data_IF_055445928841
#
_entry.id   IF_055445928841
#
_cell.length_a   1.000
_cell.length_b   1.000
_cell.length_c   1.000
_cell.angle_alpha   90.00
_cell.angle_beta   90.00
_cell.angle_gamma   90.00
#
_symmetry.space_group_name_H-M   'P 1'
#
loop_
_entity.id
_entity.type
_entity.pdbx_description
1 polymer ?
#
# COMPACT_ATOMS: atom_id res chain seq x y z
N UNK A 1 -10.52 -6.18 -8.33
CA UNK A 1 -9.57 -5.10 -7.70
C UNK A 1 -8.72 -6.07 -6.78
N UNK A 2 -7.69 -6.50 -6.91
CA UNK A 2 -6.72 -7.28 -6.16
C UNK A 2 -5.52 -6.34 -5.27
N UNK A 3 -6.56 -6.65 -4.06
CA UNK A 3 -5.63 -5.74 -2.76
C UNK A 3 -4.58 -6.64 -3.04
N UNK A 4 -3.25 -6.34 -3.44
CA UNK A 4 -2.20 -6.70 -2.36
C UNK A 4 -1.73 -6.56 -1.23
N UNK A 5 -2.27 -6.53 -0.48
CA UNK A 5 -2.12 -6.71 0.91
C UNK A 5 -2.16 -8.19 1.41
N UNK A 6 -0.60 -8.42 2.52
CA UNK A 6 0.37 -9.19 3.43
C UNK A 6 -0.55 -10.85 2.60
N UNK A 7 -0.83 -10.55 1.39
CA UNK A 7 -0.93 -12.33 1.10
C UNK A 7 0.36 -12.48 0.32
N UNK A 8 1.18 -14.03 0.65
CA UNK A 8 2.19 -14.49 0.01
C UNK A 8 2.70 -14.52 -1.00
N UNK A 9 2.36 -13.22 -1.83
CA UNK A 9 2.87 -13.26 -3.09
C UNK A 9 4.62 -12.31 -3.55
N UNK A 10 5.20 -13.67 -3.42
CA UNK A 10 6.63 -13.04 -3.92
C UNK A 10 6.74 -12.35 -4.92
N UNK A 11 7.50 -11.23 -4.83
CA UNK A 11 7.89 -10.55 -6.12
C UNK A 11 7.59 -10.59 -7.62
N UNK A 12 8.24 -12.28 -7.71
CA UNK A 12 8.79 -12.68 -8.51
C UNK A 12 7.25 -13.07 -9.38
N UNK A 13 6.00 -13.43 -8.50
CA UNK A 13 4.79 -13.34 -9.23
C UNK A 13 4.02 -12.11 -9.23
N UNK A 14 4.35 -11.31 -9.08
CA UNK A 14 3.86 -9.91 -9.67
C UNK A 14 4.38 -9.31 -11.09
N UNK A 15 5.60 -9.56 -11.15
CA UNK A 15 6.41 -9.53 -12.27
C UNK A 15 5.92 -10.37 -13.22
N UNK A 16 5.28 -11.57 -13.23
CA UNK A 16 4.66 -12.86 -13.77
C UNK A 16 3.40 -12.20 -14.48
N UNK A 17 2.52 -11.12 -13.79
CA UNK A 17 1.27 -10.91 -14.38
C UNK A 17 1.47 -9.91 -15.77
N UNK A 18 0.48 -10.37 -16.52
CA UNK A 18 1.21 -9.45 -17.99
C UNK A 18 0.52 -7.74 -17.66
N UNK A 19 1.43 -6.64 -17.74
CA UNK A 19 1.24 -5.37 -17.84
C UNK A 19 -0.32 -5.19 -18.07
N UNK A 20 -1.06 -5.51 -19.24
CA UNK A 20 -2.14 -5.23 -19.67
C UNK A 20 -3.11 -5.75 -18.48
N UNK A 21 -2.80 -6.45 -17.93
CA UNK A 21 -4.01 -6.93 -16.49
C UNK A 21 -4.10 -6.18 -15.34
N UNK A 22 -2.80 -5.47 -15.17
CA UNK A 22 -2.85 -4.20 -14.28
C UNK A 22 -3.40 -2.89 -14.80
N UNK A 23 -4.37 -2.28 -14.21
CA UNK A 23 -5.13 -1.14 -14.21
C UNK A 23 -4.54 -0.23 -13.65
N UNK A 24 -4.67 -0.38 -12.42
CA UNK A 24 -4.38 0.49 -11.08
C UNK A 24 -3.48 -0.38 -9.62
N UNK A 25 -2.95 0.71 -9.09
CA UNK A 25 -2.37 -0.21 -7.95
C UNK A 25 -3.21 0.76 -6.74
N UNK A 26 -4.05 0.20 -5.50
CA UNK A 26 -4.03 0.92 -4.17
C UNK A 26 -2.85 0.78 -3.37
N UNK A 27 -1.74 1.71 -3.09
CA UNK A 27 -1.14 1.71 -2.07
C UNK A 27 -1.20 2.14 -0.28
N UNK A 28 -0.80 1.01 0.15
CA UNK A 28 -0.93 1.32 1.87
C UNK A 28 0.11 0.81 2.12
N UNK A 29 0.25 0.95 3.70
CA UNK A 29 1.38 0.20 4.17
C UNK A 29 0.71 -0.75 5.33
N UNK A 30 1.18 -2.13 6.54
CA UNK A 30 0.66 -2.54 7.24
C UNK A 30 1.67 -3.26 8.08
N UNK A 31 1.06 -3.66 9.26
CA UNK A 31 2.72 -4.64 9.96
C UNK A 31 3.05 -5.25 9.35
N UNK A 32 4.63 -5.60 9.99
CA UNK A 32 4.79 -6.25 9.31
C UNK A 32 4.89 -7.77 9.48
N UNK A 33 4.27 -8.18 10.80
CA UNK A 33 3.45 -9.33 10.58
C UNK A 33 2.15 -9.61 10.01
N UNK A 34 1.58 -10.53 9.62
CA UNK A 34 0.17 -11.19 8.91
C UNK A 34 -0.68 -10.81 10.65
N UNK A 35 -1.57 -10.66 10.78
CA UNK A 35 -2.36 -10.87 11.37
C UNK A 35 -3.26 -12.13 11.93
N UNK A 36 -3.10 -12.18 13.03
CA UNK A 36 -3.80 -13.92 12.89
C UNK A 36 -4.75 -14.11 13.15
N UNK A 37 -5.87 -13.39 13.14
CA UNK A 37 -7.10 -14.10 12.83
C UNK A 37 -7.71 -13.55 11.73
N UNK A 38 -8.59 -14.08 11.56
CA UNK A 38 -9.62 -13.30 10.35
C UNK A 38 -10.35 -11.94 10.52
N UNK A 39 -10.69 -11.82 12.02
CA UNK A 39 -11.43 -10.70 12.45
C UNK A 39 -10.19 -9.31 12.45
N UNK A 40 -9.15 -9.85 12.82
CA UNK A 40 -7.73 -8.71 12.79
C UNK A 40 -7.61 -8.18 11.49
N UNK A 41 -7.84 -9.36 10.42
CA UNK A 41 -7.58 -9.13 9.20
C UNK A 41 -8.37 -7.80 8.44
N UNK A 42 -9.89 -7.98 8.51
CA UNK A 42 -10.60 -7.79 8.18
C UNK A 42 -10.94 -6.31 8.79
N UNK A 43 -10.50 -5.96 10.24
CA UNK A 43 -9.89 -4.69 10.47
C UNK A 43 -8.95 -3.86 10.28
N UNK A 44 -7.60 -4.73 10.18
CA UNK A 44 -6.73 -3.68 9.72
C UNK A 44 -7.14 -3.34 7.97
N UNK A 45 -7.40 -4.23 7.29
CA UNK A 45 -7.96 -4.13 5.74
C UNK A 45 -8.57 -3.28 5.60
N UNK A 46 -9.53 -2.67 6.57
CA UNK A 46 -11.08 -1.67 6.38
C UNK A 46 -10.85 -0.35 7.31
N UNK A 47 -10.07 -0.82 8.43
CA UNK A 47 -10.61 0.45 9.29
C UNK A 47 -8.74 1.19 9.42
N UNK A 48 -7.80 0.19 9.51
CA UNK A 48 -6.90 0.52 10.04
C UNK A 48 -5.57 0.45 9.38
N UNK A 49 -5.18 0.77 8.35
CA UNK A 49 -3.84 0.94 7.17
C UNK A 49 -3.29 1.97 7.83
N UNK A 50 -1.53 1.43 8.21
CA UNK A 50 -0.92 2.53 7.63
C UNK A 50 -0.22 3.12 6.78
N UNK A 51 -0.16 4.43 7.14
CA UNK A 51 0.44 5.46 5.53
C UNK A 51 1.84 4.49 4.99
N UNK A 52 1.66 4.87 3.62
CA UNK A 52 3.05 4.39 2.84
C UNK A 52 4.60 4.80 3.83
N UNK A 53 5.32 3.44 4.10
CA UNK A 53 6.47 3.44 4.78
C UNK A 53 6.65 3.46 6.21
N UNK A 54 5.33 3.46 6.94
CA UNK A 54 4.87 3.46 8.32
C UNK A 54 5.07 2.27 8.60
N UNK A 55 4.90 0.90 7.95
CA UNK A 55 4.80 -0.30 8.05
C UNK A 55 5.79 -1.03 7.91
N UNK A 56 5.67 -2.12 7.76
CA UNK A 56 6.52 -2.93 7.60
C UNK A 56 6.58 -3.96 6.49
N UNK A 57 5.51 -3.62 5.19
CA UNK A 57 5.85 -3.95 3.95
C UNK A 57 7.13 -3.24 3.29
N UNK A 58 7.45 -4.35 2.07
CA UNK A 58 8.45 -3.70 1.03
C UNK A 58 7.52 -3.32 0.14
N UNK A 59 7.58 -1.84 0.16
CA UNK A 59 6.62 -1.40 -1.00
C UNK A 59 7.50 -0.55 -1.80
N UNK A 60 9.02 -0.73 -1.33
CA UNK A 60 10.09 0.12 -2.51
C UNK A 60 10.31 -1.30 -3.51
N UNK A 61 10.49 -2.79 -2.59
CA UNK A 61 10.31 -3.96 -3.90
C UNK A 61 9.35 -3.89 -4.62
N UNK A 62 7.78 -4.08 -3.98
CA UNK A 62 6.58 -4.10 -4.71
C UNK A 62 6.84 -2.90 -5.65
N UNK A 63 6.72 -2.03 -5.59
CA UNK A 63 6.95 -0.70 -6.23
C UNK A 63 7.71 -0.83 -8.34
N UNK A 64 8.86 -1.86 -7.53
CA UNK A 64 9.97 -1.69 -8.51
C UNK A 64 9.18 -3.23 -9.34
N UNK A 65 8.19 -3.61 -8.93
CA UNK A 65 7.87 -4.81 -9.70
C UNK A 65 6.50 -4.34 -10.33
N UNK A 66 6.14 -3.18 -10.21
CA UNK A 66 5.04 -3.03 -10.93
C UNK A 66 5.21 -2.30 -12.36
N UNK A 67 4.59 -2.42 -13.38
CA UNK A 67 4.81 -1.35 -14.32
C UNK A 67 5.22 -0.01 -13.93
N UNK A 68 5.97 0.39 -14.58
CA UNK A 68 6.10 2.29 -14.78
C UNK A 68 4.54 3.30 -14.92
N UNK A 69 4.53 2.63 -16.21
CA UNK A 69 3.07 3.32 -16.29
C UNK A 69 1.69 3.26 -15.96
N UNK A 70 1.56 2.23 -14.48
CA UNK A 70 0.43 1.96 -13.83
C UNK A 70 0.11 3.21 -12.74
N UNK A 71 -1.10 3.25 -12.84
CA UNK A 71 -1.66 4.39 -12.40
C UNK A 71 -1.72 3.85 -11.21
N UNK A 72 -0.98 5.04 -9.78
CA UNK A 72 -1.43 4.62 -8.08
C UNK A 72 -2.18 5.12 -7.45
N UNK A 73 -3.08 4.65 -6.39
CA UNK A 73 -4.00 5.36 -5.57
C UNK A 73 -3.44 5.14 -4.43
N UNK A 74 -4.02 5.88 -3.29
CA UNK A 74 -3.65 6.37 -2.15
C UNK A 74 -4.86 5.57 -1.40
N UNK A 75 -5.21 4.48 -0.58
CA UNK A 75 -6.03 3.93 0.12
C UNK A 75 -5.60 3.44 1.51
N UNK A 76 -5.80 4.57 2.47
CA UNK A 76 -5.65 4.09 3.56
C UNK A 76 -6.94 4.47 4.96
N UNK A 77 -7.76 3.47 5.23
CA UNK A 77 -8.68 3.51 6.00
C UNK A 77 -7.96 3.84 7.47
N UNK A 78 -8.24 4.89 8.54
CA UNK A 78 -7.45 5.45 9.43
C UNK A 78 -8.21 5.85 10.10
N UNK A 79 -9.32 4.40 10.84
CA UNK A 79 -10.79 4.94 11.59
C UNK A 79 -10.25 5.97 13.15
N UNK A 80 -9.53 5.26 13.75
CA UNK A 80 -9.47 6.30 14.56
C UNK A 80 -8.94 7.18 14.61
N UNK A 81 -7.73 7.68 13.85
CA UNK A 81 -7.36 9.06 13.49
C UNK A 81 -8.00 10.09 13.11
N UNK A 82 -9.37 9.71 12.53
CA UNK A 82 -10.24 10.54 11.95
C UNK A 82 -10.99 10.88 12.68
N UNK A 83 -11.42 10.78 13.89
CA UNK A 83 -11.77 10.98 15.52
C UNK A 83 -11.09 12.04 15.71
N UNK A 84 -10.11 12.90 15.57
CA UNK A 84 -9.23 13.75 16.15
C UNK A 84 -8.35 14.16 14.80
N UNK A 85 -8.24 14.15 13.58
CA UNK A 85 -7.69 14.41 12.27
C UNK A 85 -8.63 14.81 11.24
N UNK A 86 -8.57 16.04 10.54
CA UNK A 86 -9.28 16.22 9.65
C UNK A 86 -9.49 15.70 8.50
N UNK A 87 -10.14 15.00 7.19
CA UNK A 87 -9.50 14.22 6.09
C UNK A 87 -8.76 15.38 5.29
N UNK A 88 -8.41 16.28 4.88
CA UNK A 88 -7.15 16.98 4.51
C UNK A 88 -5.89 16.35 4.78
N UNK A 89 -6.35 17.07 5.96
CA UNK A 89 -4.56 16.33 6.46
C UNK A 89 -4.18 15.29 6.79
N UNK A 90 -5.19 14.26 6.61
CA UNK A 90 -4.89 12.92 6.23
C UNK A 90 -4.45 12.53 5.09
N UNK A 91 -5.45 13.21 4.06
CA UNK A 91 -5.00 12.88 2.23
C UNK A 91 -3.27 13.22 2.38
N UNK A 92 -3.27 14.48 2.50
CA UNK A 92 -1.93 15.06 2.34
C UNK A 92 -0.90 14.39 2.79
N UNK A 93 -0.72 13.65 4.30
CA UNK A 93 0.02 12.68 4.81
C UNK A 93 0.20 11.62 4.28
N UNK A 94 -0.99 10.79 3.81
CA UNK A 94 -1.30 10.17 2.70
C UNK A 94 -0.28 10.52 1.46
N UNK A 95 -0.79 11.25 0.40
CA UNK A 95 0.05 11.55 -0.71
C UNK A 95 1.16 11.64 -0.38
N UNK A 96 1.91 12.67 0.62
CA UNK A 96 3.42 12.78 0.56
C UNK A 96 4.30 11.62 1.09
N UNK A 97 3.30 10.41 1.91
CA UNK A 97 4.14 9.45 2.27
C UNK A 97 4.12 8.11 1.11
N UNK A 98 3.06 8.42 0.61
CA UNK A 98 3.03 7.69 -1.48
C UNK A 98 4.08 7.92 -2.15
N UNK A 99 4.00 9.62 -2.25
CA UNK A 99 5.11 9.78 -3.21
C UNK A 99 6.82 9.31 -2.87
N UNK A 100 7.01 9.50 -1.48
CA UNK A 100 8.39 9.30 -0.73
C UNK A 100 8.83 7.93 -1.29
N UNK A 101 7.68 6.33 -1.30
CA UNK A 101 7.65 5.33 -1.40
C UNK A 101 8.16 5.24 -3.03
N UNK A 102 7.50 6.03 -4.32
CA UNK A 102 7.49 6.18 -5.53
C UNK A 102 8.65 6.44 -5.76
N UNK A 103 9.66 8.14 -5.52
CA UNK A 103 10.40 8.13 -5.75
C UNK A 103 12.02 7.58 -5.16
N UNK A 104 11.99 6.77 -3.87
CA UNK A 104 13.11 5.84 -3.69
C UNK A 104 13.03 4.88 -4.23
N UNK A 105 12.11 4.28 -4.98
CA UNK A 105 11.91 3.01 -5.44
C UNK A 105 12.47 3.63 -7.14
N UNK A 106 12.19 4.91 -7.41
CA UNK A 106 12.73 5.42 -8.55
C UNK A 106 13.93 5.80 -8.44
N UNK A 107 14.47 6.03 -7.73
CA UNK A 107 16.16 7.06 -7.69
C UNK A 107 16.64 5.48 -7.55
N UNK A 108 16.31 4.42 -7.43
CA UNK A 108 17.55 2.99 -7.09
C UNK A 108 16.84 2.34 -8.31
N UNK A 109 16.79 2.45 -9.36
CA UNK A 109 16.71 1.87 -10.53
C UNK A 109 17.14 2.26 -11.70
#
# INVERSE_FOLDING_TARGET
>A
MRCISIDRKALADIKAIPAKQLHYWQLCDGPAERPATTEQLIHAAREERMFPGEGGIDLVGLTQAMPDSLTISIEVPTVQLAKTVDAVTRARRALAAGRAVVERARAAS
#
